data_IF_057232202249
#
_entry.id   IF_057232202249
#
_cell.length_a   1.000
_cell.length_b   1.000
_cell.length_c   1.000
_cell.angle_alpha   90.00
_cell.angle_beta   90.00
_cell.angle_gamma   90.00
#
_symmetry.space_group_name_H-M   'P 1'
#
loop_
_entity.id
_entity.type
_entity.pdbx_description
1 polymer ?
#
# COMPACT_ATOMS: atom_id res chain seq x y z
N UNK A 1 8.77 -33.39 -14.49
CA UNK A 1 9.68 -32.02 -15.02
C UNK A 1 10.49 -31.39 -13.95
N UNK A 2 11.79 -31.41 -14.36
CA UNK A 2 12.48 -30.16 -13.02
C UNK A 2 11.80 -29.24 -13.11
N UNK A 3 11.55 -28.29 -12.07
CA UNK A 3 11.21 -26.99 -11.70
C UNK A 3 11.86 -26.29 -12.66
N UNK A 4 11.32 -25.20 -12.90
CA UNK A 4 12.22 -24.60 -14.21
C UNK A 4 12.43 -23.62 -12.46
N UNK A 5 13.85 -22.40 -12.65
CA UNK A 5 14.12 -21.86 -12.03
C UNK A 5 13.57 -20.93 -11.95
N UNK A 6 12.97 -19.33 -10.53
CA UNK A 6 11.93 -18.56 -10.93
C UNK A 6 12.84 -17.66 -11.74
N UNK A 7 12.15 -16.39 -12.13
CA UNK A 7 13.03 -15.49 -12.88
C UNK A 7 13.23 -14.10 -11.93
N UNK A 8 12.60 -14.02 -11.10
CA UNK A 8 12.17 -13.26 -9.72
C UNK A 8 11.93 -13.70 -8.39
N UNK A 9 12.49 -13.59 -7.52
CA UNK A 9 11.83 -13.95 -5.75
C UNK A 9 11.92 -12.74 -5.16
N UNK A 10 10.60 -12.24 -4.37
CA UNK A 10 10.28 -11.91 -3.74
C UNK A 10 10.00 -12.22 -2.06
N UNK A 11 10.55 -11.21 -1.51
CA UNK A 11 10.38 -11.45 0.29
C UNK A 11 9.60 -10.68 0.35
N UNK A 12 9.29 -10.82 1.92
CA UNK A 12 7.77 -9.72 2.37
C UNK A 12 8.60 -8.57 2.71
N UNK A 13 7.98 -7.54 3.21
CA UNK A 13 8.41 -6.60 3.90
C UNK A 13 8.95 -6.87 5.12
N UNK A 14 9.86 -6.08 5.97
CA UNK A 14 10.92 -5.99 6.43
C UNK A 14 11.30 -7.83 7.12
N UNK A 15 11.95 -8.19 5.67
CA UNK A 15 13.00 -9.54 5.67
C UNK A 15 13.71 -9.45 7.01
N UNK A 16 14.51 -8.02 6.97
CA UNK A 16 15.63 -8.08 7.49
C UNK A 16 15.61 -7.28 8.78
N UNK A 17 16.39 -7.44 9.89
CA UNK A 17 15.75 -6.37 11.24
C UNK A 17 17.02 -5.51 11.44
N UNK A 18 18.13 -5.90 10.88
CA UNK A 18 19.18 -4.55 10.43
C UNK A 18 19.20 -3.96 9.29
N UNK A 19 19.79 -2.90 9.42
CA UNK A 19 20.03 -2.66 7.73
C UNK A 19 20.87 -2.74 7.08
N UNK A 20 20.78 -4.02 5.94
CA UNK A 20 22.20 -4.79 5.63
C UNK A 20 23.01 -3.19 5.00
N UNK A 21 22.78 -2.05 4.66
CA UNK A 21 23.49 -1.29 4.34
C UNK A 21 24.49 -0.56 5.12
N UNK A 22 23.97 -1.30 6.44
CA UNK A 22 25.04 -0.31 8.25
C UNK A 22 25.22 -1.64 8.54
N UNK A 23 24.82 -2.69 8.29
CA UNK A 23 25.34 -4.09 9.15
C UNK A 23 25.78 -5.38 8.56
N UNK A 24 27.05 -5.57 8.14
CA UNK A 24 27.87 -6.14 7.74
C UNK A 24 27.27 -7.97 7.87
N UNK A 25 26.58 -8.31 8.87
CA UNK A 25 26.50 -9.33 9.22
C UNK A 25 24.91 -9.63 8.20
N UNK A 26 23.68 -8.44 8.56
CA UNK A 26 22.78 -8.41 7.47
C UNK A 26 22.94 -8.84 6.47
N UNK A 27 24.23 -7.89 5.58
CA UNK A 27 24.61 -7.37 4.26
C UNK A 27 25.06 -9.45 4.01
N UNK A 28 25.96 -10.08 4.50
CA UNK A 28 26.85 -11.17 4.37
C UNK A 28 25.74 -12.50 4.03
N UNK A 29 25.00 -12.20 5.36
CA UNK A 29 23.29 -12.95 5.16
C UNK A 29 22.74 -13.32 3.57
N UNK A 30 22.10 -12.00 3.76
CA UNK A 30 21.39 -11.89 2.40
C UNK A 30 22.05 -12.02 1.23
N UNK A 31 23.32 -11.61 1.21
CA UNK A 31 24.05 -11.53 -0.35
C UNK A 31 24.51 -13.12 -0.66
N UNK A 32 24.63 -14.19 0.61
CA UNK A 32 25.14 -15.54 0.49
C UNK A 32 23.61 -16.01 -0.14
N UNK A 33 22.40 -15.93 0.85
CA UNK A 33 20.69 -16.84 0.14
C UNK A 33 20.94 -15.93 -1.13
N UNK A 34 20.98 -14.89 -2.12
CA UNK A 34 20.96 -14.31 -2.94
C UNK A 34 21.55 -15.20 -3.82
N UNK A 35 22.78 -15.43 -3.27
CA UNK A 35 23.71 -16.15 -4.48
C UNK A 35 23.52 -17.86 -4.05
N UNK A 36 22.99 -18.30 -3.56
CA UNK A 36 22.55 -19.83 -3.15
C UNK A 36 21.49 -19.93 -4.02
N UNK A 37 20.30 -18.54 -4.13
CA UNK A 37 19.09 -18.62 -4.98
C UNK A 37 19.83 -18.64 -6.73
N UNK A 38 20.84 -18.05 -6.97
CA UNK A 38 21.41 -17.69 -7.67
C UNK A 38 19.88 -16.56 -9.12
N UNK A 39 19.15 -16.55 -8.49
CA UNK A 39 18.33 -15.63 -8.91
C UNK A 39 18.00 -13.75 -8.26
N UNK A 40 17.66 -13.14 -8.93
CA UNK A 40 17.21 -11.80 -8.59
C UNK A 40 16.46 -11.61 -7.01
N UNK A 41 16.55 -11.02 -6.41
CA UNK A 41 15.67 -10.95 -4.66
C UNK A 41 14.98 -9.80 -4.74
N UNK A 42 13.79 -9.71 -4.47
CA UNK A 42 13.35 -8.38 -3.90
C UNK A 42 13.04 -8.51 -2.29
N UNK A 43 13.89 -7.19 -1.73
CA UNK A 43 13.93 -8.22 -0.33
C UNK A 43 13.68 -7.02 -0.02
N UNK A 44 12.60 -6.99 1.34
CA UNK A 44 12.02 -5.90 2.54
C UNK A 44 12.99 -5.29 3.52
N UNK A 45 13.14 -4.33 3.71
CA UNK A 45 14.98 -3.90 4.73
C UNK A 45 14.02 -2.55 5.69
N UNK A 46 14.30 -2.27 6.63
CA UNK A 46 14.34 -1.42 6.92
C UNK A 46 15.45 -0.74 7.21
N UNK A 47 15.75 0.30 6.27
CA UNK A 47 17.06 0.90 6.30
C UNK A 47 16.81 1.99 7.56
N UNK A 48 18.11 2.53 7.87
CA UNK A 48 18.41 3.56 8.91
C UNK A 48 19.04 4.84 8.14
N UNK A 49 19.12 5.74 9.07
CA UNK A 49 19.51 6.96 9.01
C UNK A 49 19.39 7.74 7.49
N UNK A 50 17.72 8.17 7.18
CA UNK A 50 16.64 8.26 8.01
C UNK A 50 16.19 6.86 8.26
N UNK A 51 14.95 6.81 8.87
CA UNK A 51 14.74 4.99 8.97
C UNK A 51 13.64 5.33 7.75
N UNK A 52 13.30 4.39 7.21
CA UNK A 52 12.66 4.00 6.04
C UNK A 52 12.60 2.52 5.91
N UNK A 53 11.40 2.43 5.45
CA UNK A 53 10.99 1.13 5.15
C UNK A 53 10.84 1.25 3.21
N UNK A 54 11.58 -0.12 2.70
CA UNK A 54 12.33 -0.44 1.73
C UNK A 54 12.34 -1.50 1.10
N UNK A 55 11.72 -1.25 -0.06
CA UNK A 55 12.07 -2.48 -1.13
C UNK A 55 13.38 -2.47 -1.57
N UNK A 56 14.26 -3.11 -1.50
CA UNK A 56 15.68 -3.67 -2.20
C UNK A 56 15.95 -4.39 -3.33
N UNK A 57 16.23 -4.55 -4.66
CA UNK A 57 16.38 -5.61 -5.44
C UNK A 57 18.14 -5.83 -5.55
N UNK A 58 18.37 -6.71 -5.00
CA UNK A 58 19.36 -7.44 -4.93
C UNK A 58 19.46 -8.41 -6.03
N UNK A 59 20.83 -8.32 -6.75
CA UNK A 59 20.93 -9.27 -7.83
C UNK A 59 22.30 -10.48 -7.24
N UNK A 60 22.68 -11.36 -7.45
CA UNK A 60 23.58 -12.51 -7.14
C UNK A 60 24.97 -11.77 -7.60
N UNK A 61 25.90 -11.49 -6.91
CA UNK A 61 27.38 -11.21 -6.80
C UNK A 61 27.26 -9.49 -7.04
N UNK A 62 26.59 -9.00 -6.57
CA UNK A 62 26.38 -7.73 -6.62
C UNK A 62 25.76 -6.75 -5.75
N UNK A 63 25.05 -7.49 -4.71
CA UNK A 63 24.40 -6.68 -3.59
C UNK A 63 23.28 -5.92 -4.09
N UNK A 64 22.51 -5.28 -3.45
CA UNK A 64 21.47 -4.16 -3.96
C UNK A 64 21.57 -3.21 -5.08
N UNK A 65 20.79 -3.35 -5.84
CA UNK A 65 21.32 -2.54 -7.19
C UNK A 65 20.20 -1.31 -6.96
N UNK A 66 19.06 -1.50 -6.71
CA UNK A 66 17.65 -0.42 -7.36
C UNK A 66 17.22 -0.53 -5.43
N UNK A 67 16.67 0.74 -5.20
CA UNK A 67 15.58 0.62 -4.16
C UNK A 67 14.14 1.19 -4.42
N UNK A 68 13.30 0.86 -4.04
CA UNK A 68 11.96 1.63 -3.92
C UNK A 68 11.68 2.06 -2.22
N UNK A 69 11.54 2.90 -2.12
CA UNK A 69 11.01 3.37 -0.68
C UNK A 69 9.52 3.45 -0.39
N UNK A 70 9.20 3.17 0.42
CA UNK A 70 7.21 3.54 1.09
C UNK A 70 6.83 4.89 1.02
N UNK A 71 6.02 5.11 0.38
CA UNK A 71 5.70 6.58 0.20
C UNK A 71 4.39 6.71 1.06
N UNK A 72 3.57 5.95 1.41
CA UNK A 72 2.41 6.10 2.07
C UNK A 72 2.94 5.14 3.83
N UNK A 73 3.19 6.03 4.62
CA UNK A 73 3.76 5.60 6.09
C UNK A 73 2.16 5.19 7.08
N UNK A 74 2.14 4.14 7.45
CA UNK A 74 1.09 3.72 8.25
C UNK A 74 1.19 4.88 9.18
N UNK A 75 0.21 5.58 9.68
CA UNK A 75 -0.39 6.35 10.85
C UNK A 75 -0.09 5.27 12.48
N UNK A 76 0.50 5.75 13.29
CA UNK A 76 0.85 5.36 14.37
C UNK A 76 1.40 4.14 14.68
N UNK A 77 2.37 3.21 13.62
CA UNK A 77 3.05 2.56 13.26
C UNK A 77 3.99 2.84 12.97
N UNK A 78 4.48 3.88 11.42
CA UNK A 78 5.65 4.47 10.80
C UNK A 78 5.34 6.19 11.38
N UNK A 79 4.57 6.44 11.31
CA UNK A 79 4.23 7.95 11.11
C UNK A 79 3.64 8.49 12.71
N UNK A 80 3.94 9.21 13.77
CA UNK A 80 2.64 9.61 14.68
C UNK A 80 2.60 11.04 13.98
N UNK A 81 1.34 11.19 13.44
CA UNK A 81 0.36 12.40 13.08
C UNK A 81 0.38 13.42 14.03
N UNK A 82 0.67 14.65 13.44
CA UNK A 82 0.83 16.05 14.44
C UNK A 82 1.41 15.89 15.38
N UNK A 83 2.65 14.76 15.54
CA UNK A 83 3.74 14.67 16.76
C UNK A 83 3.95 15.71 17.62
N UNK A 84 4.12 16.72 17.37
CA UNK A 84 4.26 18.14 18.03
C UNK A 84 3.53 18.59 19.01
N UNK A 85 1.32 18.45 18.42
CA UNK A 85 0.93 18.92 19.37
C UNK A 85 0.56 17.42 19.55
N UNK A 86 0.82 16.21 19.71
CA UNK A 86 0.45 14.99 20.59
C UNK A 86 1.15 14.97 21.70
N UNK A 87 2.47 15.18 21.36
CA UNK A 87 3.57 15.30 22.49
C UNK A 87 3.16 15.51 23.70
N UNK A 88 1.92 16.71 23.85
CA UNK A 88 1.79 17.65 24.69
C UNK A 88 0.46 17.26 25.72
N UNK A 89 -0.46 15.99 24.79
CA UNK A 89 -1.61 16.20 25.21
C UNK A 89 -1.69 14.40 25.49
N UNK A 90 -1.04 13.27 25.16
CA UNK A 90 -0.90 11.66 24.80
C UNK A 90 0.28 11.11 25.14
N UNK A 91 0.30 10.34 25.56
CA UNK A 91 1.34 8.97 25.59
C UNK A 91 1.70 8.06 23.64
N UNK A 92 0.62 8.40 23.01
CA UNK A 92 0.67 8.31 21.64
C UNK A 92 1.46 8.59 21.28
N UNK A 93 2.80 9.13 20.88
CA UNK A 93 4.09 9.17 20.00
C UNK A 93 4.79 8.52 20.76
N UNK A 94 5.05 7.54 22.00
CA UNK A 94 5.78 6.79 22.34
C UNK A 94 5.54 5.33 21.93
N UNK A 95 4.57 5.23 21.20
CA UNK A 95 4.49 4.14 20.50
C UNK A 95 5.70 3.69 19.47
N UNK A 96 5.38 5.32 18.63
CA UNK A 96 6.38 4.89 17.69
C UNK A 96 7.82 6.18 17.85
N UNK A 97 8.81 6.04 18.56
CA UNK A 97 9.93 6.60 19.03
C UNK A 97 10.81 7.72 18.04
N UNK A 98 10.60 7.12 16.48
CA UNK A 98 10.72 7.36 15.29
C UNK A 98 10.21 7.48 14.41
N UNK A 99 9.87 8.50 13.66
CA UNK A 99 8.76 8.67 12.74
C UNK A 99 9.46 8.05 11.51
N UNK A 100 9.43 6.92 10.44
CA UNK A 100 9.81 7.09 9.26
C UNK A 100 10.04 8.14 8.41
N UNK A 101 10.78 8.24 7.12
CA UNK A 101 10.76 9.27 6.20
C UNK A 101 10.21 8.62 5.10
N UNK A 102 9.21 9.30 4.31
CA UNK A 102 8.81 8.66 2.97
C UNK A 102 9.70 9.03 1.95
N UNK A 103 9.28 7.93 0.97
CA UNK A 103 10.22 8.65 -0.48
C UNK A 103 9.14 9.06 -1.13
N UNK A 104 9.19 9.73 -2.27
CA UNK A 104 8.44 10.80 -3.14
C UNK A 104 8.78 10.11 -4.70
N UNK A 105 8.78 9.38 -4.98
CA UNK A 105 8.36 8.69 -6.54
C UNK A 105 8.51 7.19 -6.60
N UNK A 106 7.38 6.91 -7.26
CA UNK A 106 7.80 5.33 -8.20
C UNK A 106 9.21 4.63 -8.76
N UNK A 107 8.81 3.51 -8.30
CA UNK A 107 10.42 2.99 -8.90
C UNK A 107 9.88 1.61 -9.32
N UNK A 108 10.59 1.21 -10.64
CA UNK A 108 9.87 0.40 -11.57
C UNK A 108 11.34 -0.25 -11.53
N UNK A 109 11.56 -1.36 -10.97
CA UNK A 109 12.47 -2.69 -11.36
C UNK A 109 12.54 -3.38 -12.24
N UNK A 110 13.82 -2.92 -12.75
CA UNK A 110 13.85 -4.41 -13.82
C UNK A 110 14.91 -5.71 -13.88
N UNK A 111 14.44 -6.26 -14.55
CA UNK A 111 14.71 -7.77 -14.42
C UNK A 111 14.47 -8.83 -15.69
N UNK A 112 15.51 -8.53 -16.81
CA UNK A 112 14.77 -9.08 -18.29
C UNK A 112 13.56 -8.38 -18.52
N UNK A 113 12.81 -9.24 -18.84
CA UNK A 113 11.48 -8.52 -19.43
C UNK A 113 10.46 -7.98 -18.73
N UNK A 114 10.95 -8.39 -16.88
CA UNK A 114 9.79 -7.82 -15.84
C UNK A 114 10.25 -6.56 -15.73
N UNK A 115 8.92 -5.91 -15.43
CA UNK A 115 9.18 -4.22 -14.89
C UNK A 115 8.22 -4.20 -13.12
N UNK A 116 8.85 -4.69 -12.31
CA UNK A 116 7.80 -4.70 -11.20
C UNK A 116 7.92 -3.42 -10.78
N UNK A 117 6.74 -3.25 -10.67
CA UNK A 117 6.23 -2.10 -9.47
C UNK A 117 6.19 -2.69 -8.17
N UNK A 118 6.92 -2.19 -7.08
CA UNK A 118 6.83 -2.39 -5.85
C UNK A 118 5.52 -1.25 -4.79
N UNK A 119 4.58 -1.92 -4.35
CA UNK A 119 4.04 -1.07 -2.82
C UNK A 119 4.38 -1.65 -2.03
N UNK A 120 4.53 -1.24 -0.89
CA UNK A 120 4.01 -1.86 0.46
C UNK A 120 3.50 -1.77 1.26
N UNK A 121 2.91 -3.21 1.60
CA UNK A 121 1.71 -3.45 2.75
C UNK A 121 0.60 -2.17 2.46
N UNK A 122 0.02 -1.59 3.57
CA UNK A 122 -0.95 -0.31 3.63
C UNK A 122 -0.96 0.63 2.10
N UNK A 123 0.00 0.73 1.33
CA UNK A 123 0.30 1.07 0.24
C UNK A 123 -1.14 0.26 -1.01
N UNK A 124 -0.91 -0.76 -1.08
CA UNK A 124 -1.62 -1.52 -1.81
C UNK A 124 -3.45 -0.63 -1.81
N UNK A 125 -3.70 0.03 -0.38
CA UNK A 125 -5.05 0.64 -0.32
C UNK A 125 -5.55 1.87 -1.04
N UNK A 126 -3.96 2.36 -1.92
CA UNK A 126 -3.97 3.79 -2.29
C UNK A 126 -4.01 3.67 -3.86
N UNK A 127 -5.29 3.82 -4.64
CA UNK A 127 -5.50 3.52 -6.40
C UNK A 127 -4.14 4.74 -6.94
N UNK A 128 -4.28 5.89 -6.41
CA UNK A 128 -3.88 6.37 -7.32
C UNK A 128 -1.27 6.40 -6.85
N UNK A 129 -1.02 5.76 -6.29
CA UNK A 129 0.15 5.01 -6.06
C UNK A 129 0.11 4.16 -6.66
N UNK A 130 -0.47 2.81 -6.87
CA UNK A 130 -0.52 1.87 -7.78
C UNK A 130 -0.56 2.05 -8.97
N UNK A 131 -1.37 2.89 -9.49
CA UNK A 131 -2.06 4.14 -10.93
C UNK A 131 -0.03 4.24 -11.05
N UNK A 132 0.33 4.58 -10.14
CA UNK A 132 2.26 5.44 -10.41
C UNK A 132 2.95 4.73 -11.00
N UNK A 133 2.83 3.55 -10.28
CA UNK A 133 3.45 2.17 -10.58
C UNK A 133 3.46 1.79 -12.17
N UNK A 134 2.22 1.47 -12.49
CA UNK A 134 1.58 1.31 -13.76
C UNK A 134 2.23 2.30 -14.68
N UNK A 135 1.94 3.52 -14.66
CA UNK A 135 2.17 4.69 -15.24
C UNK A 135 3.60 4.59 -15.36
N UNK A 136 4.31 4.48 -14.89
CA UNK A 136 6.15 4.24 -14.66
C UNK A 136 6.70 3.18 -15.96
N UNK A 137 5.07 1.91 -16.16
CA UNK A 137 5.65 1.04 -17.09
C UNK A 137 5.58 -0.24 -16.03
N UNK A 138 5.71 -0.48 -15.19
CA UNK A 138 5.34 -1.88 -14.23
C UNK A 138 4.77 -2.88 -15.44
N UNK A 139 4.99 -3.87 -15.68
CA UNK A 139 4.08 -4.81 -16.30
C UNK A 139 3.69 -6.17 -14.79
N UNK A 140 4.14 -5.95 -14.05
CA UNK A 140 4.18 -7.11 -13.34
C UNK A 140 4.08 -6.41 -11.74
N UNK A 141 3.17 -6.23 -10.35
CA UNK A 141 3.33 -5.85 -9.12
C UNK A 141 3.67 -6.68 -8.39
N UNK A 142 4.33 -6.38 -6.91
CA UNK A 142 4.81 -6.56 -6.04
C UNK A 142 4.03 -5.97 -4.35
N UNK A 143 3.10 -6.95 -3.69
CA UNK A 143 2.72 -6.17 -2.58
C UNK A 143 3.74 -7.22 -1.62
N UNK A 144 4.60 -6.55 -0.79
CA UNK A 144 5.60 -6.70 0.13
C UNK A 144 4.55 -6.60 1.54
N UNK A 145 4.43 -7.19 1.96
CA UNK A 145 3.95 -7.27 3.44
C UNK A 145 4.21 -7.75 4.84
N UNK A 146 3.99 -7.05 5.97
CA UNK A 146 4.12 -7.14 7.75
C UNK A 146 2.86 -7.36 8.34
N UNK A 147 2.21 -8.98 8.16
CA UNK A 147 1.17 -8.36 8.93
C UNK A 147 0.72 -8.77 10.26
N UNK A 148 2.11 -9.34 10.78
CA UNK A 148 2.46 -9.64 12.32
C UNK A 148 1.95 -8.91 13.54
N UNK A 149 1.59 -7.62 13.06
CA UNK A 149 1.24 -6.17 13.98
C UNK A 149 -0.17 -6.48 13.84
N UNK A 150 -1.18 -6.73 13.25
CA UNK A 150 -2.62 -6.73 12.66
C UNK A 150 -3.33 -8.07 13.37
N UNK A 151 -2.14 -9.04 13.36
CA UNK A 151 -2.31 -10.35 14.30
C UNK A 151 -2.88 -10.50 15.53
N UNK A 152 -1.99 -9.76 16.49
CA UNK A 152 -2.18 -9.96 17.73
C UNK A 152 -2.90 -10.38 18.62
N UNK A 153 -3.92 -10.51 18.26
CA UNK A 153 -5.48 -11.08 18.85
C UNK A 153 -5.97 -12.22 18.12
N UNK A 154 -5.47 -12.95 17.07
CA UNK A 154 -6.63 -13.34 16.06
C UNK A 154 -6.93 -13.00 15.50
N UNK A 155 -7.17 -11.65 15.20
CA UNK A 155 -7.42 -10.84 14.31
C UNK A 155 -7.54 -10.89 12.55
N UNK A 156 -7.89 -11.71 11.95
CA UNK A 156 -6.98 -11.80 10.55
C UNK A 156 -8.22 -10.79 9.57
N UNK A 157 -8.69 -10.46 9.81
CA UNK A 157 -9.70 -9.71 8.86
C UNK A 157 -8.70 -8.38 8.11
N UNK A 158 -7.79 -8.24 9.06
CA UNK A 158 -6.97 -6.93 8.03
C UNK A 158 -6.51 -7.65 6.50
N UNK A 159 -6.01 -8.59 6.99
CA UNK A 159 -4.79 -9.37 6.51
C UNK A 159 -5.71 -10.19 4.68
N UNK A 160 -6.72 -10.48 5.07
CA UNK A 160 -7.61 -11.00 4.03
C UNK A 160 -8.11 -9.89 3.50
N UNK A 161 -8.41 -8.80 3.92
CA UNK A 161 -9.07 -7.07 2.92
C UNK A 161 -8.02 -6.84 2.28
N UNK A 162 -6.47 -6.74 2.59
CA UNK A 162 -5.35 -6.69 2.25
C UNK A 162 -5.12 -7.49 0.67
N UNK A 163 -5.24 -8.78 0.77
CA UNK A 163 -5.66 -9.82 -0.20
C UNK A 163 -6.17 -9.55 -1.22
N UNK A 164 -7.43 -9.03 -0.90
CA UNK A 164 -8.84 -8.69 -1.30
C UNK A 164 -8.53 -7.37 -2.02
N UNK A 165 -7.74 -6.27 -1.50
CA UNK A 165 -7.34 -4.96 -2.59
C UNK A 165 -6.13 -5.46 -3.39
N UNK A 166 -5.24 -6.16 -3.07
CA UNK A 166 -4.37 -6.67 -4.18
C UNK A 166 -5.43 -7.00 -5.53
N UNK A 167 -6.27 -8.30 -5.16
CA UNK A 167 -6.76 -8.45 -5.92
C UNK A 167 -7.58 -7.55 -7.04
N UNK A 168 -8.12 -6.73 -6.22
CA UNK A 168 -8.91 -5.50 -6.96
C UNK A 168 -7.76 -4.95 -8.04
N UNK A 169 -6.57 -4.43 -7.14
CA UNK A 169 -5.68 -3.91 -8.19
C UNK A 169 -4.96 -4.97 -9.56
N UNK A 170 -4.79 -5.94 -9.21
CA UNK A 170 -4.66 -7.02 -10.31
C UNK A 170 -5.93 -6.55 -11.65
N UNK A 171 -7.33 -6.07 -10.98
CA UNK A 171 -8.11 -6.72 -12.27
C UNK A 171 -8.22 -4.82 -12.47
N UNK A 172 -8.33 -3.98 -12.20
CA UNK A 172 -7.75 -2.63 -12.40
C UNK A 172 -6.97 -2.42 -13.11
N UNK A 173 -5.67 -2.61 -13.05
CA UNK A 173 -4.86 -2.60 -13.58
C UNK A 173 -4.03 -3.33 -14.74
N UNK A 174 -5.34 -4.27 -15.12
CA UNK A 174 -4.66 -5.66 -15.66
C UNK A 174 -3.28 -6.34 -15.82
N UNK A 175 -2.84 -6.15 -14.42
CA UNK A 175 -1.58 -6.78 -14.00
C UNK A 175 -1.93 -7.80 -12.98
N UNK A 176 -0.78 -8.76 -13.11
CA UNK A 176 -0.61 -9.82 -12.41
C UNK A 176 0.09 -8.89 -11.03
N UNK A 177 -0.10 -9.73 -9.96
CA UNK A 177 0.34 -9.02 -8.28
C UNK A 177 0.85 -9.94 -7.88
N UNK A 178 1.96 -10.06 -6.95
CA UNK A 178 2.49 -11.18 -6.60
C UNK A 178 2.80 -10.43 -4.81
N UNK A 179 1.53 -11.23 -3.94
CA UNK A 179 1.75 -11.10 -2.15
C UNK A 179 2.77 -11.57 -1.77
N UNK A 180 3.47 -11.04 -1.15
CA UNK A 180 4.71 -12.02 -0.15
C UNK A 180 4.34 -11.23 1.49
N UNK A 181 4.02 -12.24 1.96
CA UNK A 181 3.68 -11.81 3.45
C UNK A 181 4.59 -12.55 4.46
N UNK A 182 4.49 -11.67 6.11
CA UNK A 182 5.40 -12.35 6.99
C UNK A 182 4.57 -13.94 7.26
N UNK A 183 3.22 -12.95 8.23
CA UNK A 183 2.45 -14.28 8.67
C UNK A 183 0.72 -14.45 8.29
N UNK A 184 0.45 -13.33 7.21
CA UNK A 184 -0.58 -13.49 6.27
C UNK A 184 -0.35 -14.56 5.12
N UNK A 185 -1.22 -13.93 4.63
CA UNK A 185 -1.42 -15.04 3.12
C UNK A 185 -0.72 -14.16 1.79
N UNK A 186 0.42 -14.92 1.59
CA UNK A 186 1.23 -14.44 0.41
C UNK A 186 0.23 -15.25 -0.81
N UNK A 187 0.05 -14.78 -1.97
CA UNK A 187 -0.60 -14.89 -3.41
C UNK A 187 0.43 -14.66 -4.35
N UNK A 188 -0.06 -15.40 -5.55
CA UNK A 188 0.19 -14.97 -6.84
C UNK A 188 -1.25 -14.94 -7.66
N UNK A 189 -1.69 -13.42 -7.86
CA UNK A 189 -2.95 -13.14 -8.05
C UNK A 189 -2.69 -13.08 -9.94
N UNK A 190 -3.53 -13.98 -10.85
CA UNK A 190 -3.59 -13.64 -12.52
C UNK A 190 -4.22 -11.65 -12.37
N UNK A 191 -4.09 -11.51 -13.78
CA UNK A 191 -4.54 -10.43 -13.95
C UNK A 191 -6.28 -10.15 -14.46
N UNK A 192 -6.96 -11.17 -14.04
CA UNK A 192 -8.47 -11.27 -13.58
C UNK A 192 -8.53 -11.45 -11.81
N UNK A 193 -8.03 -11.02 -11.48
CA UNK A 193 -8.00 -11.30 -9.47
C UNK A 193 -8.17 -12.53 -9.40
N UNK A 194 -8.02 -13.85 -10.05
CA UNK A 194 -7.82 -15.23 -9.90
C UNK A 194 -6.90 -15.47 -8.99
N UNK A 195 -6.80 -16.35 -7.47
CA UNK A 195 -5.78 -16.99 -7.08
C UNK A 195 -5.00 -18.05 -8.17
N UNK A 196 -3.66 -18.24 -8.29
CA UNK A 196 -3.12 -18.49 -9.10
C UNK A 196 -2.77 -19.49 -7.81
N UNK A 197 -1.77 -19.31 -6.73
CA UNK A 197 -0.96 -19.96 -6.01
C UNK A 197 -1.32 -18.96 -4.74
N UNK A 198 -1.56 -19.50 -3.36
CA UNK A 198 -1.61 -18.84 -2.29
C UNK A 198 -1.22 -19.82 -0.75
N UNK A 199 -0.94 -19.28 -0.08
CA UNK A 199 -0.39 -19.52 1.67
C UNK A 199 -1.71 -19.89 2.44
N UNK A 200 -1.89 -20.75 3.58
CA UNK A 200 -2.66 -20.34 4.43
C UNK A 200 -2.33 -18.99 5.76
N UNK A 201 -3.10 -18.77 6.72
CA UNK A 201 -2.11 -18.01 7.40
C UNK A 201 -0.99 -18.66 8.27
N UNK A 202 -0.10 -18.12 8.59
CA UNK A 202 0.92 -18.42 9.78
C UNK A 202 1.91 -19.92 9.17
N UNK A 203 1.83 -19.80 8.46
CA UNK A 203 2.52 -21.15 7.42
C UNK A 203 3.93 -20.65 6.59
N UNK A 204 4.86 -20.98 6.78
CA UNK A 204 6.10 -21.10 6.24
C UNK A 204 6.21 -21.78 4.87
N UNK A 205 5.87 -20.92 3.81
CA UNK A 205 5.37 -21.79 2.61
C UNK A 205 6.59 -20.97 1.30
N UNK A 206 6.95 -21.57 0.24
CA UNK A 206 7.22 -20.98 -0.99
C UNK A 206 6.10 -21.45 -1.60
N UNK A 207 5.99 -20.60 -3.13
CA UNK A 207 4.59 -20.56 -3.94
C UNK A 207 5.64 -19.75 -5.40
N UNK A 208 4.84 -20.55 -6.44
CA UNK A 208 5.73 -20.55 -7.60
C UNK A 208 4.49 -20.21 -8.86
N UNK A 209 4.45 -19.69 -9.56
CA UNK A 209 3.44 -19.35 -10.74
C UNK A 209 3.73 -18.72 -11.70
N UNK A 210 3.76 -19.26 -13.07
CA UNK A 210 3.78 -18.34 -14.47
C UNK A 210 2.94 -17.36 -14.65
N UNK A 211 3.32 -16.07 -14.98
CA UNK A 211 2.31 -14.74 -14.88
C UNK A 211 2.52 -13.81 -15.98
N UNK A 212 1.50 -13.55 -16.79
CA UNK A 212 1.52 -12.62 -18.24
C UNK A 212 1.85 -11.72 -17.84
N UNK A 213 2.82 -11.03 -18.34
CA UNK A 213 3.53 -9.75 -18.19
C UNK A 213 2.50 -8.83 -19.33
N UNK A 214 1.92 -7.69 -18.87
CA UNK A 214 1.09 -6.98 -19.47
C UNK A 214 1.39 -6.05 -19.42
N UNK A 215 0.97 -4.96 -20.77
CA UNK A 215 1.18 -3.28 -20.27
C UNK A 215 0.45 -2.78 -21.09
N UNK A 216 -0.34 -3.16 -21.49
CA UNK A 216 -1.95 -2.14 -22.12
C UNK A 216 -2.54 -1.66 -20.83
N UNK A 217 -2.73 -0.04 -21.15
CA UNK A 217 -3.22 0.92 -20.40
C UNK A 217 -4.98 -0.01 -19.89
N UNK A 218 -5.69 -0.20 -18.72
CA UNK A 218 -6.72 0.06 -18.68
C UNK A 218 -7.77 0.95 -18.80
N UNK A 219 -9.17 1.25 -18.79
CA UNK A 219 -10.31 2.86 -19.02
C UNK A 219 -9.73 2.83 -17.03
N UNK A 220 -9.52 2.49 -16.02
CA UNK A 220 -9.44 2.67 -14.63
C UNK A 220 -8.05 3.44 -14.75
N UNK A 221 -6.72 3.03 -15.44
CA UNK A 221 -5.55 3.61 -15.57
C UNK A 221 -5.39 5.02 -16.57
N UNK A 222 -6.67 5.16 -17.47
CA UNK A 222 -6.55 6.41 -18.12
C UNK A 222 -7.52 7.48 -17.28
N UNK A 223 -8.62 6.96 -17.09
CA UNK A 223 -9.73 7.70 -16.00
C UNK A 223 -8.86 7.87 -14.71
N UNK A 224 -7.82 7.73 -14.10
CA UNK A 224 -7.47 7.66 -12.94
C UNK A 224 -8.74 8.17 -11.91
N UNK A 225 -8.43 9.12 -11.06
CA UNK A 225 -9.11 9.85 -9.51
C UNK A 225 -10.41 10.47 -10.11
N UNK A 226 -10.39 10.60 -11.60
CA UNK A 226 -11.86 11.78 -12.55
C UNK A 226 -13.28 11.58 -12.08
N UNK A 227 -13.43 10.10 -12.30
CA UNK A 227 -14.65 9.50 -11.37
C UNK A 227 -14.99 10.32 -10.02
N UNK A 228 -13.92 9.85 -9.07
CA UNK A 228 -13.98 10.32 -7.45
C UNK A 228 -14.35 11.96 -7.41
N UNK A 229 -13.45 12.10 -7.98
CA UNK A 229 -13.53 14.07 -7.83
C UNK A 229 -14.59 14.62 -9.05
N UNK A 230 -15.46 13.96 -9.73
CA UNK A 230 -16.73 14.22 -10.64
C UNK A 230 -17.96 13.99 -8.97
N UNK A 231 -17.65 12.66 -8.90
CA UNK A 231 -19.34 12.49 -7.52
C UNK A 231 -18.84 13.03 -6.61
N UNK A 232 -17.24 13.25 -6.17
CA UNK A 232 -17.54 14.32 -4.79
C UNK A 232 -17.88 15.84 -5.08
N UNK A 233 -17.28 16.34 -6.38
CA UNK A 233 -18.13 17.47 -6.92
C UNK A 233 -19.31 17.50 -7.03
N UNK A 234 -20.15 16.60 -7.53
CA UNK A 234 -21.71 16.84 -7.60
C UNK A 234 -22.68 16.69 -6.24
N UNK A 235 -22.03 15.80 -5.22
CA UNK A 235 -22.14 15.73 -3.88
C UNK A 235 -21.99 17.17 -3.18
N UNK A 236 -21.42 17.63 -3.15
CA UNK A 236 -20.62 19.28 -2.53
C UNK A 236 -21.64 20.00 -3.10
N UNK A 237 -22.09 19.82 -4.49
CA UNK A 237 -22.91 21.08 -4.90
C UNK A 237 -24.29 20.94 -4.56
N UNK A 238 -24.64 19.53 -4.49
CA UNK A 238 -26.23 18.90 -4.15
C UNK A 238 -26.50 19.29 -2.96
N UNK A 239 -25.27 19.18 -1.93
CA UNK A 239 -25.62 19.46 -0.20
C UNK A 239 -25.11 21.00 -0.32
N UNK A 240 -24.32 21.86 -0.84
CA UNK A 240 -24.35 23.35 -0.90
C UNK A 240 -25.81 24.32 -1.09
N UNK A 241 -26.47 23.18 -2.20
CA UNK A 241 -27.74 23.87 -3.05
C UNK A 241 -29.01 23.39 -1.84
N UNK A 242 -29.14 22.30 -1.07
CA UNK A 242 -29.97 21.69 0.20
C UNK A 242 -29.60 23.11 1.15
N UNK A 243 -28.43 22.96 1.50
CA UNK A 243 -28.42 23.64 2.53
C UNK A 243 -28.66 25.43 2.81
N UNK A 244 -28.49 26.01 1.10
CA UNK A 244 -28.79 27.06 0.56
C UNK A 244 -30.63 27.46 0.77
N UNK A 245 -31.30 26.25 0.01
CA UNK A 245 -32.59 26.33 0.34
C UNK A 245 -32.98 26.23 1.49
N UNK A 246 -32.81 25.02 2.28
CA UNK A 246 -33.16 25.60 3.91
C UNK A 246 -33.44 26.41 4.23
N UNK A 247 -32.34 26.71 4.24
CA UNK A 247 -31.85 28.62 5.02
C UNK A 247 -33.17 29.08 4.26
N UNK A 248 -33.15 29.42 2.80
CA UNK A 248 -34.12 30.55 2.82
C UNK A 248 -35.56 30.00 3.11
N UNK A 249 -35.86 28.96 2.78
CA UNK A 249 -37.14 28.57 3.53
C UNK A 249 -37.64 28.73 5.10
N UNK A 250 -36.09 28.66 5.82
CA UNK A 250 -36.81 29.19 7.16
C UNK A 250 -36.70 30.18 7.57
N UNK A 251 -35.92 30.91 6.60
CA UNK A 251 -36.18 32.59 6.58
C UNK A 251 -37.13 33.31 5.91
N UNK A 252 -37.88 32.41 5.13
CA UNK A 252 -39.47 33.04 4.15
C UNK A 252 -40.61 32.15 5.73
N UNK A 253 -40.46 31.47 6.28
CA UNK A 253 -41.06 30.79 7.32
C UNK A 253 -41.08 31.78 8.81
N UNK A 254 -39.81 32.10 8.87
CA UNK A 254 -39.84 33.34 10.17
C UNK A 254 -39.99 34.74 9.94
N UNK A 255 -40.69 35.36 8.66
CA UNK A 255 -41.18 36.63 8.00
C UNK A 255 -42.10 36.27 7.62
N UNK A 256 -43.52 34.82 7.38
CA UNK A 256 -44.50 34.73 7.57
C UNK A 256 -45.09 34.86 8.83
N UNK A 257 -44.97 34.19 10.09
CA UNK A 257 -44.84 34.36 11.42
C UNK A 257 -45.62 35.53 12.03
N UNK A 258 -47.11 35.34 12.37
CA UNK A 258 -47.54 36.50 12.89
C UNK A 258 -46.75 37.41 13.84
N UNK A 259 -47.08 38.76 13.83
CA UNK A 259 -46.53 38.91 15.27
C UNK A 259 -47.51 38.87 16.10
N UNK A 260 -46.95 38.45 17.43
CA UNK A 260 -47.33 38.15 18.33
C UNK A 260 -48.78 38.96 19.03
N UNK A 261 -50.12 38.70 18.91
CA UNK A 261 -51.08 39.90 19.58
C UNK A 261 -50.02 40.02 21.05
N UNK A 262 -50.17 41.42 21.37
CA UNK A 262 -49.76 41.95 22.75
C UNK A 262 -51.01 41.00 23.89
N UNK A 263 -50.49 40.54 24.73
CA UNK A 263 -51.77 40.14 25.94
C UNK A 263 -52.42 41.73 26.33
N UNK A 264 -53.88 41.18 26.98
CA UNK A 264 -54.63 41.71 27.14
C UNK A 264 -54.23 42.16 29.03
N UNK A 265 -53.99 43.69 28.89
CA UNK A 265 -53.84 44.22 30.30
C UNK A 265 -54.23 43.77 30.98
N UNK A 266 -54.01 43.77 32.42
CA UNK A 266 -54.79 43.25 33.90
C UNK A 266 -56.17 44.17 33.71
#
# INVERSE_FOLDING_TARGET
GARQAPDLVIWPENSTDQDPELDPLSYSTIATAVGDISRPVLVGAVLQDPVRNAGQLWLPARGPVAVYIKRRLVPFGEVIPFRGLLDHVTSLPSLQPVNFTPGHRAVVFRVGKIRLGDVICYEVGFDGLVSSEVAAGANLLSVQTNDADFELNGYTGETLQQLAMARIRAVEHNRAVVVASTTGVSAIIAPDGSLLAHTGLWRRAEIEARVPLRTSMTLADRLGGWPEGLLTGLTLAALAWALATGVADRRRARRAAPAARPAPAP
#
